data_IF_010518233531
#
_entry.id   IF_010518233531
#
_cell.length_a   1.000
_cell.length_b   1.000
_cell.length_c   1.000
_cell.angle_alpha   90.00
_cell.angle_beta   90.00
_cell.angle_gamma   90.00
#
_symmetry.space_group_name_H-M   'P 1'
#
loop_
_entity.id
_entity.type
_entity.pdbx_description
1 polymer ?
#
# COMPACT_ATOMS: atom_id res chain seq x y z
N UNK A 1 0.04 29.17 11.43
CA UNK A 1 0.29 28.00 12.28
C UNK A 1 1.73 27.44 12.76
N UNK A 2 1.82 27.00 13.39
CA UNK A 2 3.23 26.25 14.23
C UNK A 2 4.02 25.86 13.19
N UNK A 3 5.10 25.68 13.00
CA UNK A 3 5.82 25.12 12.36
C UNK A 3 6.09 23.62 12.30
N UNK A 4 6.12 23.00 11.22
CA UNK A 4 6.40 21.14 10.89
C UNK A 4 7.56 21.13 10.55
N UNK A 5 8.88 20.33 11.08
CA UNK A 5 9.91 20.05 11.19
C UNK A 5 10.53 18.47 10.93
N UNK A 6 11.34 17.92 9.81
CA UNK A 6 11.63 16.81 9.67
C UNK A 6 12.97 16.22 9.95
N UNK A 7 13.53 15.30 10.53
CA UNK A 7 14.56 15.15 11.07
C UNK A 7 14.94 13.58 10.88
N UNK A 8 15.82 13.42 9.67
CA UNK A 8 16.00 11.82 9.89
C UNK A 8 17.37 11.69 10.30
N UNK A 9 17.14 10.42 11.43
CA UNK A 9 18.44 10.14 12.25
C UNK A 9 18.96 8.51 11.25
N UNK A 10 19.73 8.72 10.95
CA UNK A 10 20.90 7.46 10.66
C UNK A 10 21.58 7.07 12.22
N UNK A 11 21.04 5.50 12.35
CA UNK A 11 21.76 4.69 13.42
C UNK A 11 22.47 3.53 12.71
N UNK A 12 23.59 3.44 13.28
CA UNK A 12 24.86 2.19 13.25
C UNK A 12 23.88 1.05 13.81
N UNK A 13 23.64 0.11 12.67
CA UNK A 13 23.38 -1.11 13.10
C UNK A 13 24.17 -2.07 13.99
N UNK A 14 24.02 -2.73 15.35
CA UNK A 14 24.58 -3.14 16.44
C UNK A 14 24.71 -4.45 15.57
N UNK A 15 26.29 -5.11 15.91
CA UNK A 15 26.80 -6.26 15.47
C UNK A 15 25.65 -7.36 14.80
N UNK A 16 24.79 -7.85 16.06
CA UNK A 16 24.10 -8.73 15.86
C UNK A 16 22.91 -8.27 14.33
N UNK A 17 22.69 -6.89 14.67
CA UNK A 17 21.78 -7.05 13.73
C UNK A 17 22.62 -6.61 12.17
N UNK A 18 23.56 -5.86 11.85
CA UNK A 18 24.55 -5.96 11.01
C UNK A 18 24.45 -7.01 10.29
N UNK A 19 24.76 -8.26 11.05
CA UNK A 19 25.21 -9.73 10.59
C UNK A 19 24.20 -10.02 9.97
N UNK A 20 22.68 -10.19 10.49
CA UNK A 20 21.49 -10.60 10.27
C UNK A 20 21.06 -10.11 8.96
N UNK A 21 21.52 -8.93 8.95
CA UNK A 21 20.90 -7.65 7.82
C UNK A 21 21.60 -8.58 6.59
N UNK A 22 22.98 -8.67 6.86
CA UNK A 22 24.15 -9.08 5.76
C UNK A 22 24.00 -10.21 5.19
N UNK A 23 23.36 -11.38 5.68
CA UNK A 23 23.05 -12.41 5.39
C UNK A 23 21.65 -12.56 4.90
N UNK A 24 20.77 -11.45 4.89
CA UNK A 24 19.87 -11.68 4.03
C UNK A 24 20.47 -10.79 2.63
N UNK A 25 21.01 -10.33 2.69
CA UNK A 25 21.45 -9.74 1.76
C UNK A 25 22.12 -10.52 0.67
N UNK A 26 23.23 -11.21 0.90
CA UNK A 26 23.63 -12.08 0.65
C UNK A 26 22.89 -13.69 0.49
N UNK A 27 22.12 -14.01 1.07
CA UNK A 27 21.05 -15.17 0.18
C UNK A 27 20.20 -14.26 -0.91
N UNK A 28 19.85 -13.01 -0.81
CA UNK A 28 18.86 -12.22 -2.23
C UNK A 28 19.97 -12.22 -3.36
N UNK A 29 21.39 -12.32 -3.10
CA UNK A 29 22.09 -11.66 -4.01
C UNK A 29 22.55 -12.94 -4.73
N UNK A 30 22.73 -14.37 -3.85
CA UNK A 30 23.09 -15.63 -4.43
C UNK A 30 21.61 -16.48 -5.07
N UNK A 31 20.46 -15.68 -4.52
CA UNK A 31 19.62 -16.61 -5.27
C UNK A 31 19.13 -15.92 -6.31
N UNK A 32 19.54 -14.22 -6.57
CA UNK A 32 19.26 -13.81 -8.03
C UNK A 32 20.00 -13.96 -9.07
N UNK A 33 21.22 -14.35 -8.47
CA UNK A 33 22.71 -14.45 -9.53
C UNK A 33 21.73 -16.72 -9.69
N UNK A 34 21.41 -17.03 -9.15
CA UNK A 34 20.50 -18.46 -10.06
C UNK A 34 19.53 -18.11 -10.48
N UNK A 35 19.24 -17.40 -11.11
CA UNK A 35 17.82 -16.75 -11.96
C UNK A 35 16.35 -17.41 -10.96
N UNK A 36 16.76 -17.62 -9.47
CA UNK A 36 15.50 -18.52 -9.02
C UNK A 36 14.76 -17.91 -7.63
N UNK A 37 15.27 -15.97 -8.07
CA UNK A 37 14.22 -14.56 -8.03
C UNK A 37 12.99 -14.42 -8.52
N UNK A 38 11.61 -14.79 -8.54
CA UNK A 38 10.42 -14.87 -9.21
C UNK A 38 10.20 -13.76 -8.24
N UNK A 39 9.04 -12.90 -8.20
CA UNK A 39 8.69 -11.31 -7.66
C UNK A 39 8.51 -12.04 -6.22
N UNK A 40 7.77 -13.20 -6.06
CA UNK A 40 7.29 -13.33 -4.28
C UNK A 40 8.65 -13.63 -3.72
N UNK A 41 9.86 -14.19 -3.96
CA UNK A 41 11.28 -14.15 -3.61
C UNK A 41 11.61 -12.62 -2.92
N UNK A 42 11.81 -12.05 -4.21
CA UNK A 42 11.29 -10.45 -3.99
C UNK A 42 11.07 -9.64 -2.96
N UNK A 43 9.56 -9.81 -3.09
CA UNK A 43 9.04 -9.64 -1.83
C UNK A 43 8.98 -10.29 -0.44
N UNK A 44 9.19 -11.59 -0.12
CA UNK A 44 10.03 -11.77 1.11
C UNK A 44 11.38 -11.34 1.47
N UNK A 45 12.37 -11.28 0.43
CA UNK A 45 13.65 -10.39 0.61
C UNK A 45 13.10 -8.97 1.14
N UNK A 46 12.54 -8.20 0.78
CA UNK A 46 12.26 -7.05 1.29
C UNK A 46 11.24 -6.86 2.10
N UNK A 47 10.65 -7.64 2.58
CA UNK A 47 9.57 -7.95 3.77
C UNK A 47 10.92 -8.34 5.08
N UNK A 48 11.84 -9.40 4.80
CA UNK A 48 13.03 -9.58 5.66
C UNK A 48 13.65 -8.36 5.94
N UNK A 49 14.28 -7.63 4.75
CA UNK A 49 15.41 -6.47 5.21
C UNK A 49 14.18 -6.02 6.07
N UNK A 50 13.36 -5.40 5.97
CA UNK A 50 12.24 -4.37 6.30
C UNK A 50 12.53 -4.94 8.26
N UNK A 51 12.09 -5.86 8.38
CA UNK A 51 12.33 -6.80 9.59
C UNK A 51 13.47 -6.48 10.05
N UNK A 52 14.40 -6.62 9.97
CA UNK A 52 15.94 -6.61 10.20
C UNK A 52 15.86 -5.27 10.85
N UNK A 53 16.18 -4.66 9.80
CA UNK A 53 16.19 -2.90 9.69
C UNK A 53 15.61 -2.75 11.06
N UNK A 54 13.87 -2.90 11.29
CA UNK A 54 13.34 -2.72 12.79
C UNK A 54 14.12 -3.22 14.15
N UNK A 55 14.59 -4.61 13.96
CA UNK A 55 15.15 -5.65 14.83
C UNK A 55 15.50 -7.22 14.15
N UNK A 56 16.83 -7.17 14.50
CA UNK A 56 17.06 -8.75 14.23
C UNK A 56 16.29 -10.05 14.75
N UNK A 57 15.60 -9.73 15.91
CA UNK A 57 15.11 -10.51 16.89
C UNK A 57 13.65 -10.47 17.10
N UNK A 58 12.93 -11.38 16.65
CA UNK A 58 11.20 -11.61 16.80
C UNK A 58 11.21 -10.71 18.07
N UNK A 59 10.00 -9.85 18.35
CA UNK A 59 9.44 -9.35 19.57
C UNK A 59 8.99 -10.48 20.62
N UNK A 60 8.21 -11.16 20.09
CA UNK A 60 7.79 -12.75 20.68
C UNK A 60 8.55 -13.60 21.09
N UNK A 61 9.81 -13.97 20.38
CA UNK A 61 10.89 -14.95 21.07
C UNK A 61 11.86 -14.24 21.77
N UNK A 62 11.97 -12.77 21.98
CA UNK A 62 12.80 -11.97 22.56
C UNK A 62 12.97 -12.30 24.44
N UNK A 63 14.06 -11.84 24.97
CA UNK A 63 13.91 -11.74 26.34
C UNK A 63 13.20 -11.19 26.82
N UNK A 64 13.52 -11.50 28.02
CA UNK A 64 12.50 -10.14 29.22
C UNK A 64 13.22 -9.21 29.54
N UNK A 65 14.96 -9.11 29.68
CA UNK A 65 15.12 -7.66 29.45
C UNK A 65 15.09 -7.01 28.06
N UNK A 66 13.95 -5.95 28.19
CA UNK A 66 13.75 -4.78 27.82
C UNK A 66 14.91 -3.86 27.08
N UNK A 67 15.62 -3.32 28.08
CA UNK A 67 17.19 -2.66 27.35
C UNK A 67 17.81 -3.31 27.32
N UNK A 68 18.53 -4.42 27.24
CA UNK A 68 19.02 -5.14 25.78
C UNK A 68 18.45 -5.57 24.72
N UNK A 69 17.23 -5.83 24.65
CA UNK A 69 16.55 -5.79 23.43
C UNK A 69 16.40 -4.41 22.29
N UNK A 70 16.48 -3.30 23.39
CA UNK A 70 16.45 -1.77 22.57
C UNK A 70 17.78 -1.99 21.72
N UNK A 71 18.66 -2.05 22.47
CA UNK A 71 19.70 -1.82 22.18
C UNK A 71 20.71 -2.74 21.41
N UNK A 72 19.65 -3.65 20.82
CA UNK A 72 20.24 -4.74 19.64
C UNK A 72 19.35 -4.15 18.37
N UNK A 73 18.21 -3.04 18.53
CA UNK A 73 18.32 -2.38 17.18
C UNK A 73 18.52 -1.13 17.06
N UNK A 74 19.39 -0.39 15.99
CA UNK A 74 19.51 1.06 15.93
C UNK A 74 18.44 1.74 16.01
N UNK A 75 17.05 1.51 15.72
CA UNK A 75 16.03 2.44 15.59
C UNK A 75 15.12 2.48 16.77
N UNK A 76 15.14 1.07 17.77
CA UNK A 76 15.07 1.21 19.10
C UNK A 76 15.33 2.18 19.74
N UNK A 77 17.21 1.88 19.93
CA UNK A 77 17.89 3.07 20.58
C UNK A 77 17.70 4.27 20.31
N UNK A 78 18.02 4.55 18.91
CA UNK A 78 17.51 5.84 18.68
C UNK A 78 16.18 6.27 18.88
N UNK A 79 15.32 6.03 18.53
CA UNK A 79 13.77 6.38 19.46
C UNK A 79 13.72 6.37 20.85
N UNK A 80 14.49 5.59 21.59
CA UNK A 80 14.45 5.75 23.09
C UNK A 80 14.77 7.14 23.39
N UNK A 81 16.28 7.96 22.31
CA UNK A 81 17.01 8.47 22.92
C UNK A 81 16.06 9.80 22.74
N UNK A 82 15.55 9.79 21.30
CA UNK A 82 14.22 10.72 21.01
C UNK A 82 13.53 11.41 22.29
N UNK A 83 13.23 9.92 22.83
CA UNK A 83 11.80 10.44 23.59
C UNK A 83 12.93 10.51 25.09
N UNK A 84 13.90 10.62 25.51
CA UNK A 84 14.47 11.16 26.49
C UNK A 84 14.64 12.50 26.56
N UNK A 85 14.52 13.06 25.04
CA UNK A 85 14.72 14.28 24.75
C UNK A 85 13.62 14.74 24.88
N UNK A 86 12.57 14.66 24.20
CA UNK A 86 10.96 14.80 24.11
C UNK A 86 10.34 14.39 26.47
N UNK A 87 11.06 13.85 26.54
CA UNK A 87 10.44 13.77 27.98
C UNK A 87 11.12 14.65 29.16
N UNK A 88 12.38 15.25 28.63
CA UNK A 88 13.16 16.66 29.45
C UNK A 88 12.53 17.79 29.10
N UNK A 89 11.69 17.72 27.44
CA UNK A 89 10.85 18.77 28.17
C UNK A 89 9.56 18.47 28.34
N UNK A 90 8.69 17.52 28.96
CA UNK A 90 7.61 17.41 29.05
C UNK A 90 6.58 16.92 28.11
N UNK A 91 7.47 16.92 26.90
CA UNK A 91 6.64 16.73 25.59
C UNK A 91 5.70 15.77 25.41
N UNK A 92 5.41 15.57 24.20
CA UNK A 92 4.01 14.50 23.85
C UNK A 92 4.60 13.63 22.86
N UNK A 93 4.60 12.30 22.21
CA UNK A 93 5.29 11.77 21.50
C UNK A 93 3.86 10.90 20.70
N UNK A 94 3.59 10.20 19.43
CA UNK A 94 3.27 9.39 18.59
C UNK A 94 3.85 8.59 17.89
N UNK A 95 3.74 7.57 18.39
CA UNK A 95 4.43 6.20 17.22
C UNK A 95 3.80 5.71 16.64
N UNK A 96 4.18 5.68 15.41
CA UNK A 96 4.09 4.53 14.11
C UNK A 96 4.69 3.66 14.10
N UNK A 97 4.18 2.49 14.25
CA UNK A 97 4.61 0.94 14.15
C UNK A 97 3.63 -0.25 13.75
N UNK A 98 3.78 -0.73 13.04
CA UNK A 98 3.09 -1.85 12.04
C UNK A 98 2.82 -3.09 12.64
N UNK A 99 4.10 -3.46 13.18
CA UNK A 99 4.29 -4.82 14.03
C UNK A 99 3.04 -4.90 15.17
N UNK A 100 2.33 -5.72 16.06
CA UNK A 100 1.17 -5.63 17.35
C UNK A 100 2.57 -5.84 18.21
N UNK A 101 3.29 -6.54 18.27
CA UNK A 101 4.19 -7.77 19.02
C UNK A 101 5.22 -6.63 19.80
N UNK A 102 5.62 -5.78 18.43
CA UNK A 102 6.49 -4.85 18.64
C UNK A 102 5.78 -3.53 19.21
N UNK A 103 4.25 -3.15 19.23
CA UNK A 103 3.59 -2.16 19.53
C UNK A 103 3.64 -2.56 21.49
N UNK A 104 3.61 -3.80 21.72
CA UNK A 104 3.26 -4.11 23.43
C UNK A 104 4.72 -4.33 23.76
N UNK A 105 5.86 -4.26 23.15
CA UNK A 105 7.15 -4.88 23.81
C UNK A 105 8.01 -3.43 23.82
N UNK A 106 7.64 -2.42 23.18
CA UNK A 106 7.55 -0.99 22.67
C UNK A 106 6.69 -0.19 23.68
N UNK A 107 5.74 -0.34 24.42
CA UNK A 107 5.22 -0.07 25.65
C UNK A 107 5.63 -0.06 26.80
N UNK A 108 6.35 -1.57 27.18
CA UNK A 108 7.24 -2.06 28.05
C UNK A 108 8.45 -1.28 27.93
N UNK A 109 9.19 -1.24 27.32
CA UNK A 109 10.61 -0.79 26.54
C UNK A 109 9.83 0.90 27.44
N UNK A 110 9.11 1.62 27.23
CA UNK A 110 9.04 3.15 27.45
C UNK A 110 8.55 3.23 28.69
N UNK A 111 7.32 2.76 29.26
CA UNK A 111 7.36 2.48 30.76
C UNK A 111 8.42 2.09 31.59
N UNK A 112 8.81 1.31 31.36
CA UNK A 112 10.09 0.73 32.52
C UNK A 112 11.25 1.99 32.24
N UNK A 113 11.53 2.46 30.96
CA UNK A 113 12.89 3.42 30.61
C UNK A 113 12.70 4.56 31.38
N UNK A 114 11.42 5.06 31.63
CA UNK A 114 10.50 6.72 31.96
C UNK A 114 9.70 6.70 33.08
N UNK A 115 9.82 5.63 33.95
CA UNK A 115 8.94 5.33 34.72
C UNK A 115 7.33 5.74 34.47
N UNK A 116 7.02 5.41 33.89
CA UNK A 116 5.69 5.87 33.41
C UNK A 116 4.81 5.32 34.17
N UNK A 117 3.65 5.71 34.77
CA UNK A 117 2.62 5.19 35.97
C UNK A 117 1.71 4.43 35.35
N UNK A 118 1.58 4.35 34.28
CA UNK A 118 0.81 3.21 33.01
C UNK A 118 1.66 2.82 31.80
N UNK A 119 0.81 1.71 31.11
CA UNK A 119 1.72 1.58 29.56
C UNK A 119 1.23 2.37 28.62
N UNK A 120 1.79 2.81 27.71
CA UNK A 120 1.87 3.98 26.57
C UNK A 120 0.25 3.17 25.70
N UNK A 121 -0.30 3.74 25.20
CA UNK A 121 -1.63 3.63 24.80
C UNK A 121 -1.29 2.99 23.39
N UNK A 122 -2.04 1.80 22.99
CA UNK A 122 -1.86 1.78 21.99
C UNK A 122 -3.23 1.60 21.09
N UNK A 123 -3.26 2.39 20.15
CA UNK A 123 -4.42 2.25 18.88
C UNK A 123 -3.97 1.67 17.98
N UNK A 124 -4.63 0.30 17.70
CA UNK A 124 -4.57 -0.86 15.86
C UNK A 124 -6.01 -0.41 15.83
N UNK A 125 -5.64 -1.96 15.04
CA UNK A 125 -6.79 -2.28 14.13
C UNK A 125 -7.87 -2.79 15.21
N UNK A 126 -7.63 -3.76 16.23
CA UNK A 126 -8.47 -4.80 17.22
C UNK A 126 -9.45 -3.24 17.73
N UNK A 127 -8.99 -2.22 18.42
CA UNK A 127 -9.49 -1.47 19.33
C UNK A 127 -10.67 -0.84 18.80
N UNK A 128 -11.81 -1.25 19.89
CA UNK A 128 -13.12 -0.60 19.10
C UNK A 128 -13.39 1.03 19.24
N UNK A 129 -14.29 1.35 18.40
CA UNK A 129 -14.54 2.97 17.72
C UNK A 129 -14.47 4.04 18.97
N UNK A 130 -15.19 3.54 19.86
CA UNK A 130 -15.62 4.35 20.85
C UNK A 130 -14.63 4.46 22.05
N UNK A 131 -13.63 3.13 21.83
CA UNK A 131 -12.80 2.98 23.14
C UNK A 131 -11.51 3.81 22.45
N UNK A 132 -11.45 3.82 20.78
CA UNK A 132 -10.27 4.70 20.67
C UNK A 132 -10.12 6.58 20.83
N UNK A 133 -11.51 6.78 20.70
CA UNK A 133 -11.98 8.09 21.15
C UNK A 133 -11.55 8.68 23.13
N UNK A 134 -12.02 7.49 23.63
CA UNK A 134 -12.00 7.68 24.99
C UNK A 134 -9.86 7.92 25.02
N UNK A 135 -9.66 6.43 24.59
CA UNK A 135 -7.79 6.59 24.82
C UNK A 135 -7.32 8.12 23.81
N UNK A 136 -7.81 9.01 23.27
CA UNK A 136 -7.39 9.84 22.86
C UNK A 136 -8.12 11.29 23.52
N UNK A 137 -8.93 10.93 23.59
CA UNK A 137 -9.97 12.27 25.16
C UNK A 137 -8.40 12.00 26.58
N UNK A 138 -8.32 11.16 26.29
CA UNK A 138 -7.41 10.37 27.83
C UNK A 138 -6.08 11.23 27.71
N UNK A 139 -5.23 10.93 26.05
CA UNK A 139 -4.29 11.53 26.56
C UNK A 139 -4.57 13.05 26.09
N UNK A 140 -5.08 13.81 25.24
CA UNK A 140 -5.29 14.86 25.82
C UNK A 140 -5.53 16.45 26.58
N UNK A 141 -5.94 15.04 27.52
CA UNK A 141 -6.84 15.92 29.18
C UNK A 141 -4.96 16.48 30.20
N UNK A 142 -4.42 14.93 29.70
CA UNK A 142 -2.75 15.61 30.59
C UNK A 142 -2.23 16.39 30.04
N UNK A 143 -1.90 17.47 30.42
CA UNK A 143 -1.12 18.62 29.79
C UNK A 143 0.26 18.59 30.61
N UNK A 144 1.26 19.15 30.16
CA UNK A 144 2.47 19.53 30.71
C UNK A 144 3.25 18.34 31.41
N UNK A 145 3.03 17.45 30.89
CA UNK A 145 3.81 15.81 31.13
C UNK A 145 3.85 15.04 30.29
N UNK A 146 4.83 14.48 30.25
CA UNK A 146 5.53 13.43 29.30
C UNK A 146 5.02 12.23 29.10
N UNK A 147 4.44 12.07 27.67
CA UNK A 147 3.44 10.46 27.77
C UNK A 147 3.76 10.29 26.15
N UNK A 148 3.52 8.80 25.68
CA UNK A 148 3.09 8.40 24.38
C UNK A 148 2.31 8.02 24.28
N UNK A 149 1.78 7.94 23.11
CA UNK A 149 0.86 7.08 22.52
C UNK A 149 1.44 6.13 21.10
N UNK A 150 0.81 5.09 20.83
CA UNK A 150 1.83 3.78 19.80
C UNK A 150 0.30 3.60 19.25
N UNK A 151 0.20 3.56 17.51
CA UNK A 151 -0.77 4.03 16.85
C UNK A 151 0.14 2.45 15.63
N UNK A 152 -0.84 1.76 14.87
CA UNK A 152 -0.51 1.36 13.87
C UNK A 152 -1.18 2.32 12.64
N UNK A 153 -0.71 2.30 11.72
CA UNK A 153 -0.27 3.58 10.65
C UNK A 153 -1.81 3.38 10.18
N UNK A 154 -2.43 2.04 9.36
CA UNK A 154 -3.84 1.67 8.93
C UNK A 154 -4.65 1.80 10.17
N UNK A 155 -4.18 1.94 11.48
CA UNK A 155 -5.87 2.51 12.28
C UNK A 155 -5.49 4.42 12.20
N UNK A 156 -4.66 4.24 11.72
CA UNK A 156 -4.76 5.94 10.73
C UNK A 156 -6.50 6.19 9.57
N UNK A 157 -7.14 5.28 9.31
CA UNK A 157 -8.33 5.82 8.83
C UNK A 157 -9.17 6.23 9.30
N UNK A 158 -9.17 6.72 10.72
CA UNK A 158 -10.62 7.30 11.35
C UNK A 158 -10.76 8.80 11.81
N UNK A 159 -9.73 9.59 11.04
CA UNK A 159 -9.71 10.88 11.13
C UNK A 159 -9.52 11.47 12.56
N UNK A 160 -8.89 10.82 13.39
CA UNK A 160 -8.10 11.65 14.83
C UNK A 160 -7.01 12.56 15.32
N UNK A 161 -8.05 13.81 15.67
CA UNK A 161 -7.19 14.42 16.16
C UNK A 161 -6.26 14.52 17.31
N UNK A 162 -5.16 14.97 17.55
CA UNK A 162 -4.29 14.45 18.73
C UNK A 162 -3.43 15.96 19.18
N UNK A 163 -3.69 16.92 19.20
CA UNK A 163 -3.00 18.15 19.12
C UNK A 163 -1.94 18.20 20.22
N UNK A 164 -2.29 17.48 21.14
CA UNK A 164 -1.61 17.82 22.10
C UNK A 164 -0.10 16.63 22.82
N UNK A 165 -0.18 16.09 21.15
CA UNK A 165 1.49 15.34 20.82
C UNK A 165 1.99 16.22 19.76
N UNK A 166 3.20 17.02 19.70
CA UNK A 166 3.94 17.77 19.09
C UNK A 166 5.07 16.72 18.31
N UNK A 167 5.31 15.93 19.02
CA UNK A 167 6.24 14.70 18.08
C UNK A 167 5.69 13.48 17.96
N UNK A 168 6.34 13.40 16.81
CA UNK A 168 5.73 12.12 15.28
C UNK A 168 7.03 11.64 15.41
N UNK A 169 7.13 10.22 15.90
CA UNK A 169 8.37 8.63 15.61
C UNK A 169 7.33 8.18 14.20
N UNK A 170 8.13 7.75 13.11
CA UNK A 170 7.20 6.65 12.34
C UNK A 170 8.69 5.62 12.25
N UNK A 171 8.46 4.59 13.26
CA UNK A 171 9.52 3.36 13.83
C UNK A 171 8.94 2.49 12.59
N UNK A 172 7.67 2.17 12.29
CA UNK A 172 7.40 1.72 10.63
C UNK A 172 6.94 2.29 9.71
N UNK A 173 8.15 3.01 8.97
CA UNK A 173 7.42 3.87 7.46
C UNK A 173 6.94 3.23 6.61
N UNK A 174 5.93 4.34 6.31
CA UNK A 174 4.79 3.44 5.21
C UNK A 174 5.46 3.92 3.67
N UNK A 175 5.53 3.07 2.56
CA UNK A 175 5.75 2.83 1.36
C UNK A 175 5.22 3.89 0.22
N UNK A 176 3.58 4.58 1.03
CA UNK A 176 3.09 5.71 0.36
C UNK A 176 3.14 7.07 0.85
N UNK A 177 3.62 7.55 0.75
CA UNK A 177 3.72 9.35 1.63
C UNK A 177 2.58 9.64 2.16
N UNK A 178 1.46 9.06 0.93
CA UNK A 178 0.49 10.22 1.66
C UNK A 178 -0.20 9.47 2.82
N UNK A 179 0.21 7.99 3.13
CA UNK A 179 -0.19 7.35 4.41
C UNK A 179 0.40 8.06 5.24
N UNK A 180 1.80 8.31 5.33
CA UNK A 180 2.95 8.79 6.28
C UNK A 180 2.59 10.28 6.61
N UNK A 181 1.76 10.79 5.72
CA UNK A 181 1.83 12.30 5.49
C UNK A 181 0.09 12.01 6.41
N UNK A 182 -0.43 11.82 5.97
CA UNK A 182 -2.09 11.95 7.06
C UNK A 182 -1.92 11.45 8.26
N UNK A 183 -1.13 10.66 8.54
CA UNK A 183 -0.49 9.57 9.97
C UNK A 183 0.27 11.08 10.74
N UNK A 184 0.53 12.11 10.17
CA UNK A 184 1.25 12.88 10.96
C UNK A 184 0.63 14.17 10.75
N UNK A 185 -0.34 14.46 9.86
CA UNK A 185 -1.58 15.38 10.06
C UNK A 185 -2.60 15.38 11.13
N UNK A 186 -2.56 13.86 11.80
CA UNK A 186 -3.21 14.09 12.85
C UNK A 186 -2.89 14.62 14.13
N UNK A 187 -1.57 15.36 14.59
CA UNK A 187 -0.89 16.32 15.13
C UNK A 187 -0.95 17.56 14.41
N UNK A 188 0.07 17.83 13.36
CA UNK A 188 -0.07 18.96 12.81
C UNK A 188 -1.50 19.54 11.53
N UNK A 189 -2.69 19.86 13.05
CA UNK A 189 -3.71 20.22 12.71
C UNK A 189 -4.09 21.36 13.31
N UNK A 190 -5.13 22.20 12.36
CA UNK A 190 -6.16 22.89 13.44
C UNK A 190 -6.07 22.71 14.81
N UNK A 191 -6.02 23.37 15.81
CA UNK A 191 -6.36 23.24 16.98
C UNK A 191 -4.79 23.18 17.75
N UNK A 192 -3.42 22.78 17.08
CA UNK A 192 -1.54 22.49 17.31
C UNK A 192 -1.75 24.16 17.76
N UNK A 193 -0.76 24.35 18.69
CA UNK A 193 0.20 25.27 19.15
C UNK A 193 1.58 24.72 18.89
N UNK A 194 2.37 23.76 19.63
CA UNK A 194 3.69 24.29 19.05
C UNK A 194 3.89 23.15 18.26
N UNK A 195 5.34 23.79 17.95
CA UNK A 195 5.91 23.18 16.72
C UNK A 195 6.22 21.85 16.84
N UNK A 196 6.06 21.04 15.60
CA UNK A 196 5.41 19.81 15.59
C UNK A 196 6.97 19.12 15.11
N UNK A 197 7.64 18.24 15.33
CA UNK A 197 8.57 17.86 14.75
C UNK A 197 8.60 16.32 14.63
N UNK A 198 8.96 15.65 13.40
CA UNK A 198 8.80 14.20 12.79
C UNK A 198 10.20 13.83 12.64
N UNK A 199 10.36 12.70 13.01
CA UNK A 199 11.71 11.91 13.38
C UNK A 199 11.69 10.86 12.78
N UNK A 200 12.43 10.25 11.63
CA UNK A 200 12.34 9.46 11.19
C UNK A 200 13.70 8.61 11.25
N UNK A 201 13.62 7.37 12.59
CA UNK A 201 14.91 6.84 13.12
C UNK A 201 15.23 5.97 12.06
N UNK A 202 16.32 5.66 11.55
CA UNK A 202 17.03 4.84 9.98
C UNK A 202 18.07 4.04 10.26
N UNK A 203 18.06 2.61 10.69
CA UNK A 203 19.33 1.73 10.37
C UNK A 203 20.38 1.88 9.28
N UNK A 204 20.97 1.97 9.35
CA UNK A 204 22.23 2.08 8.20
C UNK A 204 23.23 0.75 8.37
N UNK A 205 23.69 0.15 7.60
CA UNK A 205 24.87 -1.05 8.02
C UNK A 205 26.09 -0.38 7.70
N UNK A 206 27.14 -0.53 9.20
CA UNK A 206 28.03 0.12 9.44
C UNK A 206 28.92 -0.11 8.13
N UNK A 207 29.31 -1.41 7.30
CA UNK A 207 30.59 -1.51 6.30
C UNK A 207 29.78 -0.96 5.33
N UNK A 208 31.30 0.26 5.03
CA UNK A 208 30.84 1.59 3.82
C UNK A 208 30.26 0.82 2.37
N UNK A 209 30.51 -0.52 2.03
CA UNK A 209 30.51 -1.83 1.02
C UNK A 209 28.53 -1.28 1.07
N UNK A 210 27.50 -1.49 2.36
CA UNK A 210 26.37 -1.75 2.25
C UNK A 210 25.59 -0.98 3.09
N UNK A 211 26.80 -0.22 3.65
CA UNK A 211 25.83 1.79 3.88
C UNK A 211 24.80 2.28 3.21
N UNK A 212 25.16 2.40 1.64
CA UNK A 212 24.39 2.93 1.17
C UNK A 212 23.09 2.26 0.11
N UNK A 213 23.45 1.05 0.22
CA UNK A 213 21.92 0.22 0.05
C UNK A 213 21.16 -0.41 1.10
N UNK A 214 21.20 0.11 2.53
CA UNK A 214 20.81 -0.19 3.66
C UNK A 214 19.05 0.38 3.67
N UNK A 215 18.46 -0.71 3.55
CA UNK A 215 17.03 -0.29 3.27
C UNK A 215 15.95 0.56 3.46
N UNK A 216 16.86 1.35 4.67
CA UNK A 216 15.56 2.11 5.13
C UNK A 216 16.34 3.73 4.23
N UNK A 217 17.57 4.03 3.85
CA UNK A 217 17.97 5.17 3.04
C UNK A 217 17.13 5.14 1.70
N UNK A 218 16.95 3.76 1.18
CA UNK A 218 16.73 3.45 -0.17
C UNK A 218 15.05 3.85 -0.10
N UNK A 219 14.01 3.04 0.97
CA UNK A 219 12.92 3.54 1.47
C UNK A 219 13.08 5.22 1.08
N UNK A 220 13.70 5.73 1.90
CA UNK A 220 13.67 7.46 1.91
C UNK A 220 14.17 7.91 1.10
N UNK A 221 14.54 7.43 0.30
CA UNK A 221 14.90 8.37 -1.38
C UNK A 221 13.81 7.86 -2.26
N UNK A 222 12.99 6.75 -1.86
CA UNK A 222 11.82 6.40 -2.64
C UNK A 222 10.54 7.20 -2.64
N UNK A 223 10.72 7.28 -1.30
CA UNK A 223 9.24 7.98 -0.37
C UNK A 223 9.88 10.04 -0.71
N UNK A 224 10.65 10.06 -1.07
CA UNK A 224 11.06 11.57 -1.08
C UNK A 224 10.99 11.96 -2.59
N UNK A 225 11.70 10.63 -3.71
CA UNK A 225 11.05 10.95 -5.27
C UNK A 225 9.92 10.69 -5.44
N UNK A 226 8.83 10.10 -4.77
CA UNK A 226 7.60 10.27 -4.84
C UNK A 226 7.02 11.56 -4.43
N UNK A 227 7.04 12.04 -3.37
CA UNK A 227 6.57 13.34 -2.59
C UNK A 227 7.16 14.46 -4.01
N UNK A 228 8.17 14.33 -4.56
CA UNK A 228 8.63 15.46 -5.19
C UNK A 228 7.85 15.11 -6.31
N UNK A 229 7.85 13.71 -7.33
CA UNK A 229 6.88 13.51 -8.76
C UNK A 229 5.29 13.95 -8.02
N UNK A 230 4.76 13.81 -7.16
CA UNK A 230 3.31 14.28 -6.86
C UNK A 230 3.25 15.36 -6.69
N UNK A 231 4.20 16.37 -6.31
CA UNK A 231 4.25 18.20 -6.05
C UNK A 231 4.19 18.55 -7.60
N UNK A 232 5.25 18.02 -8.53
CA UNK A 232 5.62 18.33 -10.00
C UNK A 232 4.41 18.04 -10.47
N UNK A 233 3.53 17.13 -10.04
CA UNK A 233 2.51 16.76 -11.05
C UNK A 233 1.25 17.84 -10.38
N UNK A 234 1.36 18.93 -9.62
CA UNK A 234 0.58 19.72 -8.96
C UNK A 234 0.68 21.08 -9.51
N UNK A 235 1.78 21.16 -9.73
CA UNK A 235 2.31 22.83 -10.35
C UNK A 235 1.96 22.10 -12.63
N UNK A 236 2.16 23.77 -12.70
CA UNK A 236 2.06 23.45 -14.12
C UNK A 236 3.80 23.12 -14.68
N UNK A 237 3.66 22.72 -15.71
CA UNK A 237 5.11 21.57 -15.92
C UNK A 237 6.28 22.80 -16.79
N UNK A 238 5.90 24.16 -16.66
CA UNK A 238 6.64 25.73 -17.05
C UNK A 238 6.45 26.17 -16.36
N UNK A 239 5.57 25.90 -15.30
CA UNK A 239 5.01 28.16 -14.65
C UNK A 239 6.12 28.78 -13.97
N UNK A 240 7.08 29.00 -15.27
CA UNK A 240 7.87 30.55 -14.95
C UNK A 240 7.24 31.58 -14.18
N UNK A 241 8.33 31.92 -13.06
CA UNK A 241 7.15 33.23 -12.43
C UNK A 241 6.23 34.32 -12.99
N UNK A 242 6.58 34.53 -14.40
CA UNK A 242 6.21 35.38 -15.06
C UNK A 242 4.73 35.12 -15.68
N UNK A 243 4.71 33.60 -15.70
CA UNK A 243 3.09 33.02 -16.31
C UNK A 243 2.20 33.71 -15.02
N UNK A 244 2.54 32.69 -14.11
CA UNK A 244 1.73 32.90 -12.44
C UNK A 244 1.77 34.66 -12.24
N UNK A 245 2.70 35.63 -12.62
CA UNK A 245 2.36 37.23 -12.15
C UNK A 245 1.27 37.51 -13.61
N UNK A 246 1.88 36.84 -14.82
CA UNK A 246 0.26 37.43 -15.90
C UNK A 246 -0.77 36.90 -15.40
N UNK A 247 -1.18 35.47 -15.12
CA UNK A 247 -2.26 35.18 -15.11
C UNK A 247 -2.85 35.68 -13.48
N UNK A 248 -2.04 36.10 -12.59
CA UNK A 248 -2.63 36.98 -11.02
C UNK A 248 -2.75 38.52 -11.94
N UNK A 249 -1.94 38.93 -12.89
CA UNK A 249 -2.49 40.15 -13.24
C UNK A 249 -3.74 40.07 -14.14
N UNK A 250 -4.13 39.15 -14.94
CA UNK A 250 -5.07 39.30 -15.86
C UNK A 250 -6.46 38.88 -14.70
N UNK A 251 -6.43 38.13 -13.99
CA UNK A 251 -7.21 37.57 -12.60
C UNK A 251 -7.48 38.77 -11.77
N UNK A 252 -6.70 39.69 -11.78
CA UNK A 252 -6.64 40.95 -10.59
C UNK A 252 -6.96 42.10 -10.96
N UNK A 253 -6.86 42.40 -12.64
CA UNK A 253 -7.08 43.77 -12.76
C UNK A 253 -7.63 44.02 -14.00
N UNK A 254 -7.98 42.76 -14.62
CA UNK A 254 -8.96 42.54 -15.54
C UNK A 254 -8.89 43.33 -16.79
N UNK A 255 -8.53 43.50 -17.83
CA UNK A 255 -8.12 44.04 -19.45
C UNK A 255 -8.86 45.55 -19.49
N UNK A 256 -8.20 46.94 -18.58
CA UNK A 256 -8.08 47.99 -19.41
C UNK A 256 -7.02 48.87 -19.32
N UNK A 257 -6.96 49.20 -20.61
CA UNK A 257 -6.75 50.10 -21.28
C UNK A 257 -6.52 50.29 -22.52
N UNK A 258 -6.98 50.43 -23.94
CA UNK A 258 -7.64 51.47 -24.53
C UNK A 258 -6.75 52.33 -24.96
N UNK A 259 -6.73 52.61 -26.07
CA UNK A 259 -5.84 53.66 -27.08
C UNK A 259 -6.01 55.21 -26.67
N UNK A 260 -5.27 56.32 -27.04
CA UNK A 260 -5.70 57.81 -27.17
C UNK A 260 -4.32 58.44 -27.14
N UNK A 261 -3.78 59.14 -28.41
CA UNK A 261 -2.89 60.48 -28.28
C UNK A 261 -1.72 60.99 -27.54
N UNK A 262 -0.86 60.47 -28.05
CA UNK A 262 0.47 61.48 -28.40
C UNK A 262 -0.02 63.34 -27.98
N UNK A 263 1.10 63.84 -27.29
CA UNK A 263 2.43 64.92 -27.59
C UNK A 263 3.22 65.23 -26.87
N UNK A 264 4.62 65.25 -27.14
CA UNK A 264 5.58 66.25 -27.94
C UNK A 264 6.32 66.82 -26.92
N UNK A 265 7.57 67.06 -26.48
CA UNK A 265 9.08 66.16 -27.00
C UNK A 265 10.43 66.53 -26.47
N UNK A 266 11.32 65.93 -27.09
CA UNK A 266 12.84 66.30 -26.70
C UNK A 266 13.11 66.00 -25.46
N UNK A 267 15.12 65.61 -25.18
CA UNK A 267 15.89 65.38 -25.82
C UNK A 267 17.20 64.06 -25.59
N UNK A 268 17.55 63.47 -26.92
CA UNK A 268 18.64 62.76 -26.84
C UNK A 268 19.02 62.30 -25.65
N UNK A 269 19.79 61.03 -25.72
CA UNK A 269 21.27 60.45 -26.34
C UNK A 269 20.45 58.87 -26.04
N UNK A 270 21.63 58.13 -27.74
CA UNK A 270 21.69 56.64 -27.15
C UNK A 270 21.62 55.58 -28.11
N UNK A 271 22.44 55.91 -29.73
CA UNK A 271 23.23 55.34 -30.17
C UNK A 271 22.11 54.09 -30.68
N UNK A 272 22.36 53.88 -32.39
CA UNK A 272 22.21 52.92 -33.24
C UNK A 272 21.70 52.04 -33.50
N UNK A 273 20.72 51.54 -34.21
CA UNK A 273 19.61 50.26 -34.99
C UNK A 273 21.01 49.80 -35.53
N UNK A 274 20.18 49.14 -36.79
CA UNK A 274 19.65 47.45 -36.54
C UNK A 274 20.45 46.64 -38.17
N UNK A 275 20.08 45.34 -38.29
CA UNK A 275 19.72 44.53 -39.70
C UNK A 275 18.77 44.24 -40.16
N UNK A 276 18.94 44.52 -41.80
CA UNK A 276 17.68 45.11 -42.81
C UNK A 276 17.14 43.45 -42.91
N UNK A 277 16.37 43.71 -43.22
CA UNK A 277 15.21 42.71 -44.28
C UNK A 277 15.49 41.13 -44.47
N UNK A 278 14.92 40.17 -45.02
CA UNK A 278 14.12 40.54 -46.24
C UNK A 278 12.03 39.96 -45.90
N UNK A 279 11.32 40.32 -46.23
CA UNK A 279 10.01 39.40 -46.16
C UNK A 279 10.02 39.03 -47.66
N UNK A 280 9.46 37.59 -47.96
CA UNK A 280 8.62 37.58 -49.09
C UNK A 280 8.11 35.90 -49.09
N UNK A 281 7.03 35.69 -48.40
CA UNK A 281 5.46 34.92 -49.47
C UNK A 281 5.01 34.33 -48.73
N UNK A 282 3.83 34.19 -48.73
CA UNK A 282 2.34 33.54 -47.88
C UNK A 282 2.61 32.46 -48.76
N UNK A 283 2.32 30.96 -48.07
CA UNK A 283 1.35 29.85 -48.57
C UNK A 283 0.43 29.64 -47.60
N UNK A 284 -0.51 29.00 -47.84
CA UNK A 284 -2.23 28.66 -46.95
C UNK A 284 -1.19 27.50 -46.28
N UNK A 285 -1.57 27.54 -45.04
CA UNK A 285 -1.53 26.18 -44.41
C UNK A 285 -2.60 25.31 -44.72
N UNK A 286 -1.79 24.12 -45.31
CA UNK A 286 -2.51 22.90 -45.25
C UNK A 286 -3.57 22.42 -43.72
N UNK A 287 -4.69 21.98 -44.25
CA UNK A 287 -5.28 21.21 -42.76
C UNK A 287 -4.98 20.61 -42.28
N UNK A 288 -4.34 20.47 -41.11
CA UNK A 288 -4.02 19.22 -40.29
C UNK A 288 -4.57 17.98 -40.24
N UNK A 289 -4.51 16.75 -40.92
CA UNK A 289 -4.81 15.71 -40.86
C UNK A 289 -4.94 15.06 -39.90
N UNK A 290 -6.30 14.20 -38.82
CA UNK A 290 -6.62 13.78 -38.18
C UNK A 290 -5.65 13.43 -36.85
N UNK A 291 -5.62 14.59 -36.07
CA UNK A 291 -4.84 13.60 -34.87
C UNK A 291 -5.11 12.79 -34.03
N UNK A 292 -5.14 11.70 -34.08
CA UNK A 292 -5.25 10.63 -33.59
C UNK A 292 -5.00 11.08 -31.60
N UNK A 293 -6.49 10.75 -30.80
CA UNK A 293 -6.02 11.20 -29.62
C UNK A 293 -4.69 10.57 -29.31
N UNK A 294 -3.76 11.18 -28.15
CA UNK A 294 -2.25 10.88 -28.12
C UNK A 294 -2.10 9.79 -26.98
N UNK A 295 -1.85 8.69 -27.65
CA UNK A 295 -1.42 7.41 -27.04
C UNK A 295 -0.79 7.64 -25.81
N UNK A 296 -1.21 7.90 -24.48
CA UNK A 296 -0.57 7.99 -22.79
C UNK A 296 0.55 6.41 -23.32
N UNK A 297 1.78 7.16 -22.79
CA UNK A 297 2.82 6.14 -22.65
C UNK A 297 2.81 5.20 -21.29
N UNK A 298 2.27 4.24 -21.75
CA UNK A 298 1.96 2.82 -21.27
C UNK A 298 3.20 2.74 -20.50
N UNK A 299 3.39 2.81 -18.96
CA UNK A 299 4.38 2.36 -18.41
C UNK A 299 5.30 1.01 -18.22
N UNK A 300 6.14 0.81 -19.64
CA UNK A 300 6.79 -0.40 -20.27
C UNK A 300 7.89 -0.94 -18.99
N UNK A 301 7.56 -2.24 -18.07
CA UNK A 301 8.46 -2.23 -17.30
C UNK A 301 9.41 -2.77 -18.60
N UNK A 302 11.19 -2.61 -17.56
CA UNK A 302 12.02 -3.30 -18.33
C UNK A 302 12.07 -4.35 -19.26
N UNK A 303 12.45 -4.47 -20.50
CA UNK A 303 12.41 -5.72 -21.01
C UNK A 303 13.64 -6.64 -20.88
N UNK A 304 13.49 -7.27 -19.68
CA UNK A 304 14.27 -8.78 -19.60
C UNK A 304 13.15 -9.24 -18.52
N UNK A 305 13.02 -10.71 -18.89
CA UNK A 305 11.83 -11.65 -18.07
C UNK A 305 10.74 -11.53 -19.13
N UNK A 306 10.58 -11.85 -20.43
CA UNK A 306 9.59 -12.44 -20.78
C UNK A 306 9.52 -14.15 -21.02
N UNK A 307 9.44 -14.66 -19.45
CA UNK A 307 8.98 -15.70 -19.73
C UNK A 307 7.76 -16.57 -18.19
N UNK A 308 7.75 -15.68 -17.65
CA UNK A 308 6.81 -15.85 -16.26
C UNK A 308 5.11 -15.29 -17.18
N UNK A 309 4.14 -16.59 -17.61
CA UNK A 309 2.92 -16.57 -18.07
C UNK A 309 1.88 -16.18 -17.47
N UNK A 310 2.20 -15.34 -16.15
CA UNK A 310 1.10 -14.47 -15.02
C UNK A 310 0.61 -13.73 -16.27
N UNK A 311 -0.99 -13.73 -16.08
CA UNK A 311 -1.67 -12.48 -16.29
C UNK A 311 -2.57 -11.46 -16.02
N UNK A 312 -2.90 -10.85 -15.96
CA UNK A 312 -3.76 -9.97 -15.12
C UNK A 312 -4.90 -8.98 -16.07
N UNK A 313 -6.06 -9.16 -15.17
CA UNK A 313 -6.89 -7.90 -15.52
C UNK A 313 -7.42 -7.33 -14.60
N UNK A 314 -8.04 -6.36 -14.91
CA UNK A 314 -8.91 -5.30 -13.87
C UNK A 314 -9.40 -3.89 -14.77
N UNK A 315 -10.57 -4.36 -14.75
CA UNK A 315 -11.78 -3.99 -14.95
C UNK A 315 -12.96 -2.97 -13.91
N UNK A 316 -12.91 -1.77 -14.40
CA UNK A 316 -13.36 -0.90 -14.01
C UNK A 316 -15.24 -1.34 -13.60
N UNK A 317 -16.13 -0.65 -12.63
CA UNK A 317 -17.21 -0.88 -13.15
C UNK A 317 -17.84 -0.38 -13.93
N UNK A 318 -18.69 -1.37 -14.59
CA UNK A 318 -19.63 -1.07 -16.24
C UNK A 318 -19.10 -1.53 -17.45
N UNK A 319 -17.50 -2.23 -17.15
CA UNK A 319 -16.35 -2.53 -18.22
C UNK A 319 -16.84 -4.10 -18.48
N UNK A 320 -16.06 -4.71 -19.97
CA UNK A 320 -16.74 -5.99 -19.75
C UNK A 320 -15.50 -6.71 -19.24
N UNK A 321 -16.56 -8.30 -18.98
CA UNK A 321 -15.99 -8.61 -17.79
C UNK A 321 -14.79 -10.10 -18.83
N UNK A 322 -13.79 -10.12 -17.95
CA UNK A 322 -13.05 -11.39 -18.56
C UNK A 322 -13.11 -12.44 -18.40
N UNK A 323 -14.50 -13.11 -18.41
CA UNK A 323 -14.93 -14.59 -17.40
C UNK A 323 -14.49 -15.16 -18.77
N UNK A 324 -14.61 -14.83 -20.08
CA UNK A 324 -14.17 -15.69 -21.47
C UNK A 324 -12.55 -16.03 -21.72
N UNK A 325 -11.77 -14.90 -21.32
CA UNK A 325 -10.21 -15.09 -21.36
C UNK A 325 -10.02 -16.10 -20.01
N UNK A 326 -10.41 -15.85 -18.99
CA UNK A 326 -9.73 -17.29 -18.03
C UNK A 326 -10.48 -18.20 -18.35
N UNK A 327 -11.92 -18.46 -18.38
CA UNK A 327 -12.22 -19.93 -19.16
C UNK A 327 -11.42 -19.94 -20.15
N UNK A 328 -10.91 -19.65 -21.13
CA UNK A 328 -10.28 -20.12 -22.08
C UNK A 328 -8.79 -20.46 -21.91
N UNK A 329 -8.12 -20.10 -20.96
CA UNK A 329 -7.01 -20.71 -20.24
C UNK A 329 -7.10 -22.28 -19.97
N UNK A 330 -8.32 -23.11 -19.75
CA UNK A 330 -9.28 -24.66 -18.95
C UNK A 330 -9.65 -25.09 -20.27
N UNK A 331 -9.96 -24.38 -20.98
CA UNK A 331 -10.49 -24.65 -22.55
C UNK A 331 -10.11 -26.36 -22.81
N UNK A 332 -10.91 -27.73 -23.04
CA UNK A 332 -10.34 -28.73 -23.35
C UNK A 332 -9.56 -29.67 -22.25
N UNK A 333 -9.63 -28.62 -20.95
CA UNK A 333 -8.48 -30.03 -19.85
C UNK A 333 -9.25 -30.66 -19.29
N UNK A 334 -8.59 -31.39 -18.57
CA UNK A 334 -8.82 -32.31 -17.52
C UNK A 334 -8.97 -31.90 -15.94
N UNK A 335 -9.89 -31.15 -15.05
CA UNK A 335 -10.09 -30.33 -14.12
C UNK A 335 -10.05 -31.55 -13.24
N UNK A 336 -9.01 -31.72 -12.00
CA UNK A 336 -8.84 -33.28 -10.91
C UNK A 336 -10.16 -32.10 -10.00
N UNK A 337 -9.74 -30.96 -9.20
CA UNK A 337 -10.14 -29.87 -8.41
C UNK A 337 -9.94 -28.87 -8.63
N UNK A 338 -11.13 -28.73 -8.35
CA UNK A 338 -11.62 -26.75 -7.87
C UNK A 338 -11.69 -26.17 -6.65
N UNK A 339 -10.66 -25.71 -6.15
CA UNK A 339 -11.16 -24.83 -4.71
C UNK A 339 -10.93 -23.79 -4.61
N UNK A 340 -12.63 -23.13 -3.82
CA UNK A 340 -12.70 -22.11 -3.99
C UNK A 340 -12.80 -21.33 -2.91
N UNK A 341 -11.70 -20.37 -2.50
CA UNK A 341 -11.79 -19.81 -0.93
C UNK A 341 -12.20 -18.66 -1.25
N UNK A 342 -13.56 -18.08 -0.89
CA UNK A 342 -13.90 -16.93 -0.33
C UNK A 342 -14.35 -16.71 1.10
N UNK A 343 -14.44 -15.85 1.29
CA UNK A 343 -15.20 -15.85 3.14
C UNK A 343 -16.64 -15.26 2.92
N UNK A 344 -16.77 -14.83 1.85
CA UNK A 344 -18.34 -14.30 1.15
C UNK A 344 -18.95 -15.65 1.11
N UNK A 345 -18.46 -16.33 0.35
CA UNK A 345 -19.16 -17.42 -1.04
C UNK A 345 -20.23 -17.64 -0.45
N UNK A 346 -20.89 -17.84 0.33
CA UNK A 346 -22.21 -18.23 1.24
C UNK A 346 -23.04 -17.41 1.38
N UNK A 347 -22.41 -15.99 1.52
CA UNK A 347 -22.85 -14.81 2.32
C UNK A 347 -24.03 -14.48 1.73
N UNK A 348 -24.55 -14.19 0.58
CA UNK A 348 -25.65 -13.62 0.24
C UNK A 348 -26.02 -14.46 -1.07
N UNK A 349 -27.44 -14.05 -1.12
CA UNK A 349 -27.90 -15.09 -2.81
C UNK A 349 -27.03 -14.66 -3.91
N UNK A 350 -26.66 -13.32 -4.33
CA UNK A 350 -25.81 -13.32 -5.48
C UNK A 350 -24.53 -13.59 -5.22
N UNK A 351 -23.93 -13.81 -3.90
CA UNK A 351 -23.04 -14.56 -3.87
C UNK A 351 -22.49 -16.33 -4.34
N UNK A 352 -23.73 -16.84 -3.59
CA UNK A 352 -24.36 -18.13 -4.05
C UNK A 352 -24.75 -18.78 -5.48
N UNK A 353 -25.44 -17.78 -6.12
CA UNK A 353 -25.78 -17.79 -7.90
C UNK A 353 -24.76 -17.42 -8.58
N UNK A 354 -23.62 -16.92 -8.31
CA UNK A 354 -22.18 -16.71 -8.85
C UNK A 354 -21.21 -17.64 -8.50
N UNK A 355 -21.44 -18.61 -7.74
CA UNK A 355 -20.33 -19.81 -7.44
C UNK A 355 -21.05 -20.49 -8.19
N UNK A 356 -22.11 -21.10 -8.42
CA UNK A 356 -23.02 -21.69 -9.29
C UNK A 356 -22.66 -21.74 -10.69
N UNK A 357 -22.75 -20.44 -10.91
CA UNK A 357 -22.85 -20.07 -12.81
C UNK A 357 -20.98 -19.99 -12.97
N UNK A 358 -20.10 -20.14 -11.85
CA UNK A 358 -18.71 -20.10 -12.52
C UNK A 358 -18.39 -21.27 -12.80
N UNK A 359 -18.88 -22.33 -11.78
CA UNK A 359 -19.24 -24.10 -11.55
C UNK A 359 -19.49 -24.55 -12.84
N UNK A 360 -20.75 -24.02 -13.61
CA UNK A 360 -21.40 -24.67 -14.48
C UNK A 360 -20.40 -23.92 -15.78
N UNK A 361 -20.02 -22.22 -16.04
CA UNK A 361 -19.20 -22.02 -16.67
C UNK A 361 -17.62 -22.99 -17.36
N UNK A 362 -17.12 -23.10 -16.21
CA UNK A 362 -15.77 -23.96 -15.97
C UNK A 362 -16.29 -25.48 -16.41
N UNK A 363 -17.17 -26.28 -15.80
CA UNK A 363 -17.66 -27.51 -16.70
C UNK A 363 -18.11 -27.40 -17.95
N UNK A 364 -18.73 -26.25 -18.81
CA UNK A 364 -18.50 -26.16 -19.75
C UNK A 364 -17.70 -26.10 -20.65
N UNK A 365 -16.61 -25.38 -20.15
CA UNK A 365 -15.05 -25.66 -21.09
C UNK A 365 -13.97 -26.35 -21.25
N UNK A 366 -14.31 -27.03 -20.01
CA UNK A 366 -12.97 -28.38 -19.48
C UNK A 366 -13.35 -29.72 -20.06
N UNK A 367 -12.77 -30.66 -20.44
CA UNK A 367 -13.21 -31.57 -20.47
C UNK A 367 -13.78 -32.76 -19.45
N UNK A 368 -13.43 -32.87 -18.38
CA UNK A 368 -13.92 -32.95 -17.00
C UNK A 368 -13.60 -32.41 -15.94
N UNK A 369 -14.01 -32.29 -14.75
CA UNK A 369 -14.85 -31.70 -13.36
C UNK A 369 -14.45 -32.81 -12.47
N UNK A 370 -13.45 -33.56 -11.96
CA UNK A 370 -13.86 -34.41 -10.80
C UNK A 370 -14.40 -33.99 -9.26
N UNK A 371 -14.13 -32.54 -8.61
CA UNK A 371 -14.32 -32.47 -7.56
C UNK A 371 -14.21 -30.89 -7.52
N UNK A 372 -15.24 -30.30 -6.53
CA UNK A 372 -15.00 -28.69 -6.40
C UNK A 372 -15.30 -28.96 -4.40
N UNK A 373 -14.45 -27.90 -4.26
CA UNK A 373 -14.38 -27.13 -2.69
C UNK A 373 -14.52 -26.29 -2.65
N UNK A 374 -15.36 -25.55 -1.95
CA UNK A 374 -15.79 -23.92 -1.57
C UNK A 374 -15.51 -23.74 0.26
N UNK A 375 -14.50 -23.39 0.56
CA UNK A 375 -14.04 -22.73 1.64
C UNK A 375 -14.91 -21.62 2.04
N UNK A 376 -15.49 -21.25 3.05
CA UNK A 376 -15.93 -19.97 3.38
C UNK A 376 -16.05 -20.22 5.44
N UNK A 377 -16.51 -18.84 5.56
CA UNK A 377 -16.50 -18.44 6.80
C UNK A 377 -17.68 -18.48 7.31
N UNK A 378 -18.04 -18.59 8.40
CA UNK A 378 -19.06 -18.74 9.83
C UNK A 378 -20.21 -17.30 10.33
N UNK A 379 -19.12 -16.47 10.28
CA UNK A 379 -19.14 -15.02 11.07
C UNK A 379 -19.43 -14.19 9.77
N UNK A 380 -20.35 -14.42 8.87
CA UNK A 380 -20.06 -13.17 7.86
C UNK A 380 -21.45 -12.59 7.81
N UNK A 381 -22.11 -11.56 7.68
CA UNK A 381 -23.19 -10.85 7.32
C UNK A 381 -23.80 -10.86 6.12
N UNK A 382 -24.98 -11.62 6.95
CA UNK A 382 -25.97 -12.93 5.29
C UNK A 382 -26.86 -12.46 5.45
N UNK A 383 -27.51 -12.44 4.23
CA UNK A 383 -28.91 -12.88 4.08
C UNK A 383 -30.01 -13.94 4.96
N UNK A 384 -29.43 -15.15 5.24
CA UNK A 384 -30.02 -16.18 5.77
C UNK A 384 -29.02 -16.95 6.78
N UNK A 385 -29.23 -17.48 7.75
CA UNK A 385 -28.72 -18.47 8.65
C UNK A 385 -27.82 -19.50 7.84
N UNK A 386 -26.68 -19.94 7.90
CA UNK A 386 -25.49 -20.82 7.41
C UNK A 386 -26.18 -22.46 6.70
N UNK A 387 -26.88 -22.79 8.17
CA UNK A 387 -27.81 -24.46 7.67
C UNK A 387 -28.76 -24.36 6.55
N UNK A 388 -29.51 -22.89 6.11
CA UNK A 388 -30.15 -22.32 5.22
C UNK A 388 -29.08 -21.88 3.73
N UNK A 389 -28.38 -21.27 4.02
CA UNK A 389 -27.64 -20.88 2.75
C UNK A 389 -26.85 -22.39 2.18
N UNK A 390 -26.51 -23.23 2.68
CA UNK A 390 -25.56 -24.40 2.53
C UNK A 390 -26.56 -25.12 1.85
N UNK A 391 -28.01 -25.26 2.29
CA UNK A 391 -28.95 -26.20 1.66
C UNK A 391 -29.27 -25.51 -0.18
N UNK A 392 -29.79 -24.05 0.21
CA UNK A 392 -30.00 -23.27 -1.11
C UNK A 392 -28.76 -23.09 -1.95
N UNK A 393 -27.68 -23.71 -1.69
CA UNK A 393 -26.22 -23.34 -2.88
C UNK A 393 -26.36 -25.33 -3.35
N UNK A 394 -26.40 -25.88 -2.29
CA UNK A 394 -26.79 -27.43 -2.42
C UNK A 394 -27.65 -27.84 -3.83
N UNK A 395 -29.03 -27.15 -3.36
CA UNK A 395 -30.25 -27.24 -4.44
C UNK A 395 -29.80 -26.41 -5.93
N UNK A 396 -29.08 -25.48 -5.25
CA UNK A 396 -29.13 -24.71 -7.07
C UNK A 396 -27.79 -25.63 -7.50
N UNK A 397 -26.72 -25.95 -7.11
CA UNK A 397 -25.52 -26.51 -7.38
C UNK A 397 -26.32 -27.58 -8.30
N UNK A 398 -27.29 -28.65 -7.31
CA UNK A 398 -27.87 -30.13 -7.98
C UNK A 398 -28.65 -29.77 -9.20
N UNK A 399 -29.28 -28.63 -8.94
CA UNK A 399 -30.67 -28.11 -10.06
C UNK A 399 -29.90 -28.14 -11.82
N UNK A 400 -28.68 -27.22 -11.39
CA UNK A 400 -27.87 -27.10 -12.60
C UNK A 400 -26.65 -27.95 -13.33
N UNK A 401 -26.71 -28.44 -12.58
CA UNK A 401 -24.51 -29.91 -12.44
C UNK A 401 -25.30 -30.67 -12.79
N UNK A 402 -25.79 -31.56 -13.68
CA UNK A 402 -25.74 -33.12 -14.25
C UNK A 402 -24.96 -33.36 -15.47
N UNK A 403 -23.75 -34.56 -14.88
CA UNK A 403 -23.89 -35.13 -13.87
C UNK A 403 -22.99 -33.98 -13.05
N UNK A 404 -23.17 -34.31 -11.56
CA UNK A 404 -22.67 -33.48 -10.52
C UNK A 404 -21.65 -33.70 -9.90
N UNK A 405 -20.14 -32.46 -9.89
CA UNK A 405 -19.03 -33.18 -9.66
C UNK A 405 -19.34 -33.24 -7.92
N UNK A 406 -18.04 -33.88 -7.57
CA UNK A 406 -17.91 -33.79 -6.14
C UNK A 406 -17.70 -32.49 -5.38
N UNK A 407 -18.70 -32.32 -5.15
CA UNK A 407 -18.94 -31.36 -4.41
C UNK A 407 -18.48 -31.51 -2.51
N UNK A 408 -17.49 -30.56 -2.16
CA UNK A 408 -17.39 -30.04 -0.55
C UNK A 408 -17.29 -28.70 0.23
N UNK A 409 -18.33 -28.93 0.95
CA UNK A 409 -18.90 -27.39 1.13
C UNK A 409 -17.89 -27.32 2.67
N UNK A 410 -17.11 -26.42 2.46
CA UNK A 410 -16.19 -26.34 3.84
C UNK A 410 -16.07 -25.40 4.74
N UNK A 411 -16.31 -25.80 5.42
CA UNK A 411 -16.74 -24.69 7.05
C UNK A 411 -15.51 -24.31 7.84
N UNK A 412 -15.05 -23.03 7.33
CA UNK A 412 -13.24 -22.98 8.20
C UNK A 412 -13.95 -22.07 9.24
N UNK A 413 -13.26 -22.73 10.73
CA UNK A 413 -12.94 -22.26 11.90
C UNK A 413 -12.44 -21.10 12.17
N UNK A 414 -12.24 -20.25 12.18
CA UNK A 414 -11.11 -18.98 12.87
C UNK A 414 -10.69 -19.61 13.63
N UNK A 415 -9.15 -20.16 13.16
CA UNK A 415 -8.28 -20.44 14.27
C UNK A 415 -7.61 -20.41 15.56
N UNK A 416 -7.61 -18.56 15.02
CA UNK A 416 -6.97 -17.62 15.98
C UNK A 416 -7.54 -16.12 15.52
N UNK A 417 -7.48 -15.31 16.49
CA UNK A 417 -8.23 -13.47 16.06
C UNK A 417 -7.14 -13.05 14.71
N UNK A 418 -6.03 -13.50 14.46
CA UNK A 418 -5.30 -12.99 13.44
C UNK A 418 -5.42 -13.55 12.01
N UNK A 419 -5.69 -14.99 11.67
CA UNK A 419 -6.44 -15.56 10.57
C UNK A 419 -7.20 -14.49 9.91
N UNK A 420 -6.39 -13.87 9.23
CA UNK A 420 -6.77 -13.01 8.03
C UNK A 420 -6.96 -13.54 6.62
N UNK A 421 -8.22 -14.18 6.71
CA UNK A 421 -9.60 -14.85 5.97
C UNK A 421 -10.42 -13.59 4.91
N UNK A 422 -9.14 -12.71 4.38
CA UNK A 422 -9.81 -11.62 3.93
C UNK A 422 -9.40 -11.93 2.35
N UNK A 423 -8.24 -12.52 1.33
CA UNK A 423 -7.75 -12.34 0.50
C UNK A 423 -9.06 -13.80 0.08
N UNK A 424 -9.00 -14.16 -1.12
CA UNK A 424 -10.09 -14.22 -2.14
C UNK A 424 -9.12 -15.29 -3.40
N UNK A 425 -8.64 -16.67 -3.51
CA UNK A 425 -8.52 -17.51 -4.30
C UNK A 425 -9.26 -18.18 -5.16
N UNK A 426 -8.91 -18.72 -5.92
CA UNK A 426 -9.70 -20.07 -6.96
C UNK A 426 -8.69 -20.60 -7.68
N UNK A 427 -8.45 -22.13 -6.60
CA UNK A 427 -7.20 -23.17 -7.34
C UNK A 427 -7.80 -23.88 -8.03
N UNK A 428 -7.14 -23.86 -9.19
CA UNK A 428 -7.30 -25.31 -10.13
C UNK A 428 -6.95 -26.22 -10.72
N UNK A 429 -7.04 -27.26 -9.77
CA UNK A 429 -5.67 -28.30 -9.88
C UNK A 429 -6.32 -28.96 -11.37
N UNK A 430 -4.94 -29.26 -12.49
CA UNK A 430 -5.02 -29.62 -14.08
C UNK A 430 -4.35 -30.54 -14.23
N UNK A 431 -4.78 -31.68 -14.93
CA UNK A 431 -4.50 -32.93 -15.13
C UNK A 431 -3.37 -32.76 -16.59
N UNK A 432 -2.10 -32.70 -16.68
CA UNK A 432 -1.00 -32.79 -17.99
C UNK A 432 -1.32 -34.00 -18.81
N UNK A 433 -1.05 -33.94 -19.43
CA UNK A 433 -0.57 -35.39 -20.72
C UNK A 433 0.88 -35.94 -20.57
N UNK A 434 1.17 -35.77 -19.42
CA UNK A 434 2.22 -36.75 -18.46
C UNK A 434 1.79 -37.31 -17.22
N UNK A 435 0.19 -37.02 -16.59
CA UNK A 435 -0.20 -37.93 -15.53
C UNK A 435 -0.22 -36.65 -14.88
N UNK A 436 1.23 -35.82 -14.25
CA UNK A 436 1.15 -34.86 -13.43
C UNK A 436 -0.35 -33.65 -13.70
N UNK A 437 -0.58 -33.30 -12.33
CA UNK A 437 -1.55 -32.78 -11.65
C UNK A 437 -0.92 -31.19 -10.59
N UNK A 438 -1.11 -30.26 -11.97
CA UNK A 438 -0.24 -28.79 -11.88
C UNK A 438 -1.53 -27.43 -11.49
N UNK A 439 -1.56 -26.78 -9.78
CA UNK A 439 -2.43 -26.11 -9.71
C UNK A 439 -2.06 -24.64 -10.51
N UNK A 440 -3.11 -24.23 -10.60
CA UNK A 440 -3.17 -22.82 -11.60
C UNK A 440 -3.82 -21.81 -10.20
N UNK A 441 -3.42 -21.05 -9.91
CA UNK A 441 -4.40 -19.92 -8.83
C UNK A 441 -4.20 -18.63 -9.89
N UNK A 442 -5.89 -18.43 -9.34
CA UNK A 442 -6.35 -17.11 -9.67
C UNK A 442 -6.52 -16.16 -8.54
N UNK A 443 -6.25 -15.32 -7.74
CA UNK A 443 -6.37 -14.22 -7.07
C UNK A 443 -7.62 -13.07 -7.46
N UNK A 444 -8.50 -13.11 -6.75
CA UNK A 444 -9.44 -12.52 -6.70
C UNK A 444 -9.56 -11.15 -5.69
N UNK A 445 -9.57 -9.75 -6.06
CA UNK A 445 -10.18 -8.70 -5.67
C UNK A 445 -11.30 -8.57 -4.96
N UNK A 446 -12.59 -9.32 -5.81
CA UNK A 446 -13.63 -8.75 -4.74
C UNK A 446 -14.71 -10.29 -4.94
N UNK A 447 -13.87 -11.45 -4.93
CA UNK A 447 -14.34 -13.22 -5.02
C UNK A 447 -14.94 -13.15 -6.98
N UNK A 448 -15.63 -14.25 -6.76
CA UNK A 448 -16.49 -14.75 -8.11
C UNK A 448 -17.27 -14.03 -8.52
N UNK A 449 -18.12 -13.31 -7.70
CA UNK A 449 -19.61 -12.26 -7.80
C UNK A 449 -18.88 -11.43 -8.83
N UNK A 450 -17.86 -10.37 -9.11
CA UNK A 450 -17.12 -9.64 -9.81
C UNK A 450 -17.07 -10.23 -10.78
N UNK A 451 -16.91 -11.68 -11.57
CA UNK A 451 -17.13 -12.06 -12.84
C UNK A 451 -18.33 -11.34 -13.62
N UNK A 452 -19.68 -11.10 -13.03
CA UNK A 452 -20.60 -11.76 -13.35
C UNK A 452 -21.71 -10.12 -12.98
N UNK A 453 -21.11 -9.57 -11.98
CA UNK A 453 -21.64 -8.09 -11.38
C UNK A 453 -20.78 -7.07 -12.22
N UNK A 454 -21.71 -6.22 -13.06
CA UNK A 454 -21.14 -5.29 -14.01
C UNK A 454 -20.84 -4.13 -12.98
N UNK A 455 -21.41 -3.86 -11.79
CA UNK A 455 -21.40 -2.81 -10.99
C UNK A 455 -20.36 -3.07 -9.97
N UNK A 456 -19.72 -3.70 -10.15
CA UNK A 456 -18.34 -4.21 -8.98
C UNK A 456 -17.25 -3.75 -9.61
N UNK A 457 -16.03 -3.37 -9.43
CA UNK A 457 -14.72 -3.72 -9.81
C UNK A 457 -13.71 -5.05 -10.01
N UNK A 458 -13.59 -5.72 -10.82
CA UNK A 458 -13.13 -6.75 -11.35
C UNK A 458 -11.79 -6.44 -10.89
N UNK A 459 -10.89 -7.27 -10.46
CA UNK A 459 -9.56 -7.40 -10.36
C UNK A 459 -9.31 -8.94 -10.55
N UNK A 460 -8.55 -9.64 -11.38
CA UNK A 460 -8.08 -11.05 -11.04
C UNK A 460 -6.86 -10.75 -11.62
N UNK A 461 -5.56 -12.19 -11.10
CA UNK A 461 -4.66 -12.29 -11.49
C UNK A 461 -4.47 -13.85 -11.38
N UNK A 462 -3.99 -13.80 -12.53
CA UNK A 462 -3.50 -15.73 -13.02
C UNK A 462 -2.54 -16.26 -12.92
N UNK A 463 -1.88 -16.84 -12.01
CA UNK A 463 -0.40 -17.43 -11.83
C UNK A 463 -0.55 -19.03 -12.58
N UNK A 464 0.06 -19.12 -13.69
CA UNK A 464 0.54 -20.73 -14.09
C UNK A 464 1.46 -20.90 -12.87
N UNK A 465 1.28 -23.01 -12.87
CA UNK A 465 2.00 -23.97 -12.25
C UNK A 465 3.59 -23.28 -11.90
N UNK A 466 4.12 -23.37 -11.06
CA UNK A 466 5.66 -22.68 -10.65
C UNK A 466 5.83 -21.62 -11.30
N UNK A 467 5.21 -20.35 -10.92
CA UNK A 467 5.52 -19.21 -11.19
C UNK A 467 5.54 -18.44 -9.67
#
# INVERSE_FOLDING_TARGET
MPSKSVHAFEGEMPPGQAEAYKDLVVRAAAASANGSVGKGGMLTTLAGLRGVSLHPIDPRHASSDLEAYAQQSARLSRTLDILKDVAAKGEKALIFVEDLAMQERLAGMIQSRFNLPRLPMRINGSVPGPKRQDMVEEFQRARGVFDVMILSPKAGGVGLTITEANHVIHLSRWWNPAVEDQATDRVFRIGQRRDVHVHLPMAVHPDPAIRESSFDLRLNALIDRKRKLTRDLFLPPDANDGELANLFREVSFGEQTTEAALDQPDESEGIAEPLESVVTRAMEPERPADLEPAQRPTLTLPKALSNTGIRQWRVSAGGERPIKDILALFAGRDLVEVSIRDPYALARRSNREAQVRFIEDLKAVARTLESVTIEYAEEVDGDASDPQNRREIGDLLSRRLSPMPKLSLARRRKRSRDDDFHDRFVDIAVRHAGGAVRIHELTLGRGVEAFYDDRKQCTVTYAPPGS
#
